data_IF_255604570642
#
_entry.id   IF_255604570642
#
_cell.length_a   1.000
_cell.length_b   1.000
_cell.length_c   1.000
_cell.angle_alpha   90.00
_cell.angle_beta   90.00
_cell.angle_gamma   90.00
#
_symmetry.space_group_name_H-M   'P 1'
#
loop_
_entity.id
_entity.type
_entity.pdbx_description
1 polymer ?
#
# COMPACT_ATOMS: atom_id res chain seq x y z
N UNK A 1 -52.40 74.19 -55.17
CA UNK A 1 -53.21 72.93 -53.63
C UNK A 1 -52.39 71.88 -54.44
N UNK A 2 -51.33 71.58 -54.28
CA UNK A 2 -50.23 70.66 -55.48
C UNK A 2 -50.48 69.09 -54.28
N UNK A 3 -51.34 68.32 -54.97
CA UNK A 3 -51.32 67.15 -54.49
C UNK A 3 -50.02 66.04 -55.10
N UNK A 4 -49.33 66.39 -54.23
CA UNK A 4 -48.33 65.72 -54.51
C UNK A 4 -48.50 64.42 -54.94
N UNK A 5 -48.43 63.58 -55.44
CA UNK A 5 -49.13 62.26 -55.80
C UNK A 5 -47.54 61.37 -55.66
N UNK A 6 -47.92 60.69 -54.05
CA UNK A 6 -46.61 59.39 -53.72
C UNK A 6 -47.01 58.70 -54.98
N UNK A 7 -45.80 58.30 -55.65
CA UNK A 7 -45.28 57.26 -56.20
C UNK A 7 -45.46 56.01 -56.10
N UNK A 8 -46.10 55.36 -54.95
CA UNK A 8 -45.96 54.04 -54.84
C UNK A 8 -45.61 53.32 -56.00
N UNK A 9 -44.12 53.26 -55.43
CA UNK A 9 -43.14 51.97 -56.52
C UNK A 9 -43.91 50.42 -56.27
N UNK A 10 -44.79 49.96 -56.19
CA UNK A 10 -45.08 48.70 -56.26
C UNK A 10 -44.05 47.85 -56.97
N UNK A 11 -43.27 47.30 -56.24
CA UNK A 11 -42.23 46.62 -55.99
C UNK A 11 -43.18 45.37 -56.50
N UNK A 12 -42.28 44.18 -57.38
CA UNK A 12 -42.67 43.30 -57.79
C UNK A 12 -42.71 42.17 -56.54
N UNK A 13 -43.82 41.22 -55.97
CA UNK A 13 -43.51 40.51 -54.88
C UNK A 13 -42.68 39.68 -55.04
N UNK A 14 -41.17 39.76 -54.32
CA UNK A 14 -40.16 38.38 -54.39
C UNK A 14 -40.61 37.29 -53.97
N UNK A 15 -40.56 36.25 -54.85
CA UNK A 15 -41.28 35.05 -54.93
C UNK A 15 -39.61 33.81 -54.46
N UNK A 16 -39.55 33.62 -53.54
CA UNK A 16 -38.06 32.82 -52.53
C UNK A 16 -38.64 30.83 -52.61
N UNK A 17 -38.04 30.51 -53.18
CA UNK A 17 -38.16 28.84 -53.83
C UNK A 17 -36.96 28.35 -53.11
N UNK A 18 -36.19 29.04 -52.10
CA UNK A 18 -35.14 27.91 -51.50
C UNK A 18 -35.46 27.43 -50.22
N UNK A 19 -35.21 26.02 -50.45
CA UNK A 19 -35.47 24.60 -48.81
C UNK A 19 -34.25 24.75 -47.67
N UNK A 20 -33.49 26.36 -48.40
CA UNK A 20 -32.40 25.77 -47.08
C UNK A 20 -32.79 27.48 -46.12
N UNK A 21 -33.07 27.08 -44.95
CA UNK A 21 -33.58 27.79 -43.79
C UNK A 21 -32.74 28.99 -43.29
N UNK A 22 -31.41 28.81 -43.30
CA UNK A 22 -30.45 29.50 -43.54
C UNK A 22 -30.46 30.81 -44.07
N UNK A 23 -30.89 30.91 -45.35
CA UNK A 23 -30.99 31.46 -46.82
C UNK A 23 -32.49 32.24 -46.34
N UNK A 24 -33.37 31.53 -46.07
CA UNK A 24 -34.86 32.11 -45.19
C UNK A 24 -34.76 32.90 -44.08
N UNK A 25 -34.18 32.78 -43.49
CA UNK A 25 -33.96 33.39 -41.85
C UNK A 25 -33.86 34.80 -42.53
N UNK A 26 -32.79 34.99 -43.63
CA UNK A 26 -32.41 36.41 -43.59
C UNK A 26 -34.11 37.11 -43.49
N UNK A 27 -34.97 36.61 -44.47
CA UNK A 27 -36.29 37.89 -45.00
C UNK A 27 -37.39 37.71 -43.81
N UNK A 28 -36.57 37.38 -42.73
CA UNK A 28 -37.08 37.65 -41.05
C UNK A 28 -36.39 38.71 -39.91
N UNK A 29 -37.13 39.21 -39.16
CA UNK A 29 -36.47 39.91 -38.57
C UNK A 29 -36.27 39.04 -37.29
N UNK A 30 -35.57 39.96 -36.07
CA UNK A 30 -35.50 39.08 -34.65
C UNK A 30 -36.62 38.55 -34.09
N UNK A 31 -37.74 38.89 -34.11
CA UNK A 31 -38.74 38.61 -33.47
C UNK A 31 -39.53 37.17 -34.09
N UNK A 32 -39.11 36.96 -35.81
CA UNK A 32 -39.52 36.23 -36.38
C UNK A 32 -40.69 37.06 -37.12
N UNK A 33 -40.91 38.22 -37.31
CA UNK A 33 -41.53 38.67 -38.35
C UNK A 33 -41.09 38.75 -39.67
N UNK A 34 -41.99 38.71 -40.41
CA UNK A 34 -41.36 38.88 -42.21
C UNK A 34 -41.38 40.55 -42.41
N UNK A 35 -40.09 40.90 -42.68
CA UNK A 35 -39.43 41.81 -42.99
C UNK A 35 -40.24 42.77 -44.35
N UNK A 36 -40.41 42.12 -45.29
CA UNK A 36 -41.08 42.64 -46.29
C UNK A 36 -42.89 42.02 -46.63
N UNK A 37 -43.36 42.59 -46.76
CA UNK A 37 -44.96 41.93 -46.04
C UNK A 37 -45.26 41.52 -47.89
N UNK A 38 -44.38 41.92 -48.63
CA UNK A 38 -44.80 41.68 -50.49
C UNK A 38 -44.13 40.37 -49.72
N UNK A 39 -43.21 39.75 -49.75
CA UNK A 39 -42.11 37.92 -50.20
C UNK A 39 -43.24 37.02 -49.96
N UNK A 40 -42.96 36.37 -51.17
CA UNK A 40 -43.84 35.25 -50.97
C UNK A 40 -43.12 33.69 -51.10
N UNK A 41 -42.82 32.57 -50.25
CA UNK A 41 -42.60 31.74 -50.18
C UNK A 41 -43.37 30.81 -51.31
N UNK A 42 -42.42 29.66 -52.02
CA UNK A 42 -42.60 28.78 -53.00
C UNK A 42 -42.19 27.64 -53.01
N UNK A 43 -41.91 26.84 -51.98
CA UNK A 43 -40.73 26.14 -51.52
C UNK A 43 -40.52 24.42 -51.49
N UNK A 44 -40.55 23.78 -52.55
CA UNK A 44 -41.00 22.46 -52.94
C UNK A 44 -40.12 21.47 -52.40
N UNK A 45 -40.74 20.45 -52.06
CA UNK A 45 -40.42 19.09 -51.34
C UNK A 45 -39.39 18.56 -51.94
N UNK A 46 -38.47 18.73 -51.91
CA UNK A 46 -36.79 18.12 -52.64
C UNK A 46 -37.06 17.00 -52.25
N UNK A 47 -37.58 15.76 -51.88
CA UNK A 47 -37.46 14.66 -51.75
C UNK A 47 -38.34 14.25 -52.75
N UNK A 48 -39.68 14.46 -52.60
CA UNK A 48 -41.12 14.01 -53.86
C UNK A 48 -40.77 14.66 -54.94
N UNK A 49 -41.01 16.02 -54.83
CA UNK A 49 -41.02 17.11 -56.05
C UNK A 49 -42.30 17.49 -56.39
N UNK A 50 -43.56 17.13 -55.43
CA UNK A 50 -45.06 17.13 -56.06
C UNK A 50 -45.46 18.28 -54.73
N UNK A 51 -45.20 18.12 -53.43
CA UNK A 51 -45.60 19.04 -52.84
C UNK A 51 -44.89 20.44 -52.23
N UNK A 52 -45.75 20.83 -51.94
CA UNK A 52 -44.65 22.54 -51.19
C UNK A 52 -44.86 22.09 -49.50
N UNK A 53 -44.04 23.03 -49.48
CA UNK A 53 -43.71 22.92 -47.67
C UNK A 53 -44.84 24.34 -47.23
N UNK A 54 -45.33 23.50 -46.63
CA UNK A 54 -46.33 24.44 -45.69
C UNK A 54 -46.07 25.60 -44.79
N UNK A 55 -45.03 26.11 -45.56
CA UNK A 55 -43.88 27.46 -44.95
C UNK A 55 -44.54 28.92 -46.26
N UNK A 56 -45.96 29.59 -45.80
CA UNK A 56 -46.42 30.55 -47.11
C UNK A 56 -45.99 31.99 -46.20
N UNK A 57 -46.44 32.68 -47.25
CA UNK A 57 -46.65 34.19 -46.06
C UNK A 57 -48.41 34.09 -46.06
N UNK A 58 -48.80 34.25 -44.74
CA UNK A 58 -50.33 34.38 -44.66
C UNK A 58 -51.04 34.66 -45.17
N UNK A 59 -50.52 35.85 -45.61
CA UNK A 59 -51.36 37.55 -45.85
C UNK A 59 -51.91 37.47 -47.84
N UNK A 60 -50.53 35.85 -48.13
CA UNK A 60 -51.05 35.74 -49.86
C UNK A 60 -51.47 34.59 -49.93
N UNK A 61 -51.55 33.42 -48.93
CA UNK A 61 -51.40 32.38 -49.33
C UNK A 61 -52.17 31.42 -47.92
N UNK A 62 -52.76 30.34 -47.81
CA UNK A 62 -53.04 29.75 -46.98
C UNK A 62 -53.01 27.98 -47.17
N UNK A 63 -52.22 27.86 -46.74
CA UNK A 63 -51.79 26.42 -46.99
C UNK A 63 -52.73 25.61 -46.86
N UNK A 64 -53.02 24.52 -47.79
CA UNK A 64 -54.33 23.43 -48.47
C UNK A 64 -53.45 22.10 -47.77
N UNK A 65 -54.10 21.29 -47.61
CA UNK A 65 -53.15 20.21 -47.04
C UNK A 65 -53.19 18.87 -48.49
N UNK A 66 -53.58 19.43 -49.57
CA UNK A 66 -53.61 18.81 -50.67
C UNK A 66 -52.37 18.84 -51.18
N UNK A 67 -51.72 20.55 -51.26
CA UNK A 67 -50.78 20.85 -52.17
C UNK A 67 -49.60 21.27 -51.33
N UNK A 68 -49.35 21.49 -49.82
CA UNK A 68 -49.15 21.85 -49.32
C UNK A 68 -48.64 20.48 -47.77
N UNK A 69 -47.09 20.01 -47.71
CA UNK A 69 -47.16 19.22 -46.58
C UNK A 69 -45.81 19.99 -45.31
N UNK A 70 -46.70 19.70 -43.76
CA UNK A 70 -45.90 20.41 -43.28
C UNK A 70 -44.17 19.74 -43.03
N UNK A 71 -43.56 20.27 -42.45
CA UNK A 71 -42.38 20.66 -42.88
C UNK A 71 -41.35 19.92 -41.75
N UNK A 72 -40.12 19.66 -41.84
CA UNK A 72 -38.76 19.83 -41.04
C UNK A 72 -37.36 20.11 -41.58
N UNK A 73 -36.89 21.18 -40.60
CA UNK A 73 -35.46 21.52 -40.87
C UNK A 73 -34.61 21.01 -40.32
N UNK A 74 -33.59 20.42 -41.06
CA UNK A 74 -32.18 19.60 -40.48
C UNK A 74 -31.44 20.67 -39.90
N UNK A 75 -31.12 20.55 -38.65
CA UNK A 75 -30.48 21.48 -37.54
C UNK A 75 -28.89 21.76 -38.27
N UNK A 76 -28.36 20.79 -38.98
CA UNK A 76 -27.25 20.86 -38.93
C UNK A 76 -26.41 21.62 -40.72
N UNK A 77 -27.40 21.25 -41.45
CA UNK A 77 -27.23 21.90 -42.49
C UNK A 77 -28.65 22.66 -43.09
N UNK A 78 -29.81 23.65 -42.55
CA UNK A 78 -30.76 23.88 -42.78
C UNK A 78 -31.31 23.87 -44.11
N UNK A 79 -31.48 22.72 -44.81
CA UNK A 79 -32.24 22.24 -45.54
C UNK A 79 -33.48 21.67 -44.83
N UNK A 80 -34.62 22.06 -45.43
CA UNK A 80 -36.15 21.43 -45.17
C UNK A 80 -36.79 20.47 -45.76
N UNK A 81 -37.56 20.05 -45.26
CA UNK A 81 -38.62 18.46 -46.34
C UNK A 81 -39.82 18.61 -45.88
N UNK A 82 -40.60 18.13 -46.43
CA UNK A 82 -42.08 17.78 -45.90
C UNK A 82 -41.48 16.35 -44.76
N UNK A 83 -42.53 16.50 -44.00
CA UNK A 83 -41.75 15.66 -42.69
C UNK A 83 -42.54 14.46 -42.73
N UNK A 84 -43.39 13.83 -43.48
CA UNK A 84 -43.57 12.86 -44.09
C UNK A 84 -42.90 12.16 -45.48
N UNK A 85 -42.60 13.07 -46.24
CA UNK A 85 -41.16 12.57 -46.87
C UNK A 85 -40.03 12.02 -46.45
N UNK A 86 -40.04 13.10 -45.64
CA UNK A 86 -39.09 12.87 -45.07
C UNK A 86 -38.07 11.53 -43.84
N UNK A 87 -39.38 11.30 -43.19
CA UNK A 87 -39.59 10.16 -42.52
C UNK A 87 -39.79 9.08 -43.43
N UNK A 88 -40.70 8.88 -44.33
CA UNK A 88 -40.76 7.78 -45.67
C UNK A 88 -38.81 7.33 -46.21
N UNK A 89 -38.11 8.71 -46.09
CA UNK A 89 -36.78 8.46 -46.62
C UNK A 89 -35.90 8.06 -45.75
N UNK A 90 -36.02 8.24 -44.48
CA UNK A 90 -35.60 7.83 -43.27
C UNK A 90 -35.50 6.07 -42.94
N UNK A 91 -36.51 5.47 -43.71
CA UNK A 91 -37.46 4.31 -43.32
C UNK A 91 -36.61 3.24 -44.33
N UNK A 92 -37.04 4.12 -45.12
CA UNK A 92 -35.91 3.51 -46.69
C UNK A 92 -34.54 3.18 -46.88
N UNK A 93 -34.03 4.50 -45.93
CA UNK A 93 -32.73 4.25 -45.89
C UNK A 93 -32.18 3.13 -44.48
N UNK A 94 -32.60 3.55 -43.85
CA UNK A 94 -32.22 2.14 -42.49
C UNK A 94 -33.10 0.43 -43.44
N UNK A 95 -34.04 0.53 -44.10
CA UNK A 95 -34.11 -0.92 -44.38
C UNK A 95 -33.41 -1.43 -45.26
N UNK A 96 -32.42 -0.64 -46.34
CA UNK A 96 -31.50 -0.86 -46.97
C UNK A 96 -30.21 -1.04 -46.70
N UNK A 97 -29.74 -0.49 -45.63
CA UNK A 97 -28.19 -0.34 -45.12
C UNK A 97 -28.18 -1.14 -43.97
N UNK A 98 -29.34 -1.64 -43.56
CA UNK A 98 -28.71 -2.23 -41.74
C UNK A 98 -27.82 -3.50 -42.39
N UNK A 99 -27.29 -4.14 -42.96
CA UNK A 99 -26.50 -4.93 -42.97
C UNK A 99 -25.00 -4.57 -43.16
N UNK A 100 -24.89 -3.09 -43.92
CA UNK A 100 -23.71 -2.95 -44.36
C UNK A 100 -22.79 -1.85 -43.54
N UNK A 101 -22.45 -2.03 -42.57
CA UNK A 101 -22.14 -1.16 -41.37
C UNK A 101 -22.77 0.07 -41.29
N UNK A 102 -24.17 0.84 -41.50
CA UNK A 102 -24.94 1.63 -41.48
C UNK A 102 -24.08 2.80 -41.96
N UNK A 103 -24.10 2.98 -42.95
CA UNK A 103 -23.02 4.71 -43.65
C UNK A 103 -24.25 5.49 -43.34
N UNK A 104 -23.29 6.70 -42.57
CA UNK A 104 -23.73 7.74 -42.20
C UNK A 104 -25.17 8.29 -42.78
N UNK A 105 -26.22 8.72 -42.16
CA UNK A 105 -26.96 9.47 -42.66
C UNK A 105 -26.90 11.02 -43.15
N UNK A 106 -27.42 11.07 -44.56
CA UNK A 106 -26.71 11.76 -45.38
C UNK A 106 -28.25 13.30 -45.55
N UNK A 107 -27.91 14.47 -45.73
CA UNK A 107 -28.79 15.19 -46.35
C UNK A 107 -29.08 15.11 -47.36
N UNK A 108 -30.07 14.88 -48.12
CA UNK A 108 -30.47 14.27 -49.47
C UNK A 108 -30.18 15.27 -50.80
N UNK A 109 -30.36 17.01 -50.57
CA UNK A 109 -29.29 17.56 -50.76
C UNK A 109 -28.01 17.65 -51.12
N UNK A 110 -27.86 18.37 -49.79
CA UNK A 110 -26.44 18.63 -49.63
C UNK A 110 -25.01 17.25 -49.06
N UNK A 111 -25.93 16.46 -48.97
CA UNK A 111 -24.92 15.25 -48.15
C UNK A 111 -24.52 15.32 -46.87
N UNK A 112 -24.76 16.62 -45.97
CA UNK A 112 -24.03 16.62 -44.79
C UNK A 112 -24.85 15.92 -43.90
N UNK A 113 -24.18 15.35 -42.81
CA UNK A 113 -24.32 14.23 -42.15
C UNK A 113 -25.86 15.06 -41.61
N UNK A 114 -26.38 13.96 -41.08
CA UNK A 114 -27.83 14.50 -40.32
C UNK A 114 -27.36 14.07 -38.86
N UNK A 115 -26.91 13.32 -38.57
CA UNK A 115 -25.82 13.06 -37.23
C UNK A 115 -25.37 13.81 -36.59
N UNK A 116 -25.50 14.01 -35.47
CA UNK A 116 -23.76 14.52 -34.78
C UNK A 116 -22.58 13.59 -34.96
N UNK A 117 -21.20 14.11 -34.88
CA UNK A 117 -20.23 13.67 -34.83
C UNK A 117 -20.02 12.27 -33.79
N UNK A 118 -20.78 11.69 -32.94
CA UNK A 118 -21.19 10.84 -31.75
C UNK A 118 -22.38 10.11 -32.17
N UNK A 119 -22.58 9.87 -33.49
CA UNK A 119 -24.19 9.47 -33.91
C UNK A 119 -25.72 9.49 -33.47
N UNK A 120 -26.22 10.56 -32.83
CA UNK A 120 -26.89 10.76 -31.90
C UNK A 120 -28.04 11.55 -32.91
N UNK A 121 -28.67 11.19 -32.87
CA UNK A 121 -30.40 11.46 -33.77
C UNK A 121 -30.75 12.79 -34.04
N UNK A 122 -30.75 13.48 -34.05
CA UNK A 122 -31.29 14.69 -34.08
C UNK A 122 -32.70 15.39 -33.90
N UNK A 123 -33.44 16.12 -32.94
CA UNK A 123 -34.65 15.84 -32.56
C UNK A 123 -35.21 16.94 -33.99
N UNK A 124 -35.85 15.74 -34.87
CA UNK A 124 -36.11 16.36 -35.77
C UNK A 124 -38.33 16.61 -35.72
N UNK A 125 -37.86 17.98 -35.61
CA UNK A 125 -39.07 18.76 -35.20
C UNK A 125 -40.14 18.97 -36.51
N UNK A 126 -41.46 18.95 -35.93
CA UNK A 126 -42.35 18.81 -36.98
C UNK A 126 -42.99 20.39 -37.66
N UNK A 127 -42.79 21.16 -38.46
CA UNK A 127 -43.35 22.45 -38.13
C UNK A 127 -44.81 22.44 -39.11
N UNK A 128 -45.87 23.12 -38.86
CA UNK A 128 -46.81 23.65 -39.59
C UNK A 128 -46.91 25.32 -39.37
N UNK A 129 -47.71 25.60 -40.19
CA UNK A 129 -47.63 27.10 -40.47
C UNK A 129 -48.94 27.81 -41.30
N UNK A 130 -49.88 27.99 -40.64
CA UNK A 130 -51.23 28.53 -41.23
C UNK A 130 -51.14 30.05 -40.93
N UNK A 131 -50.59 30.56 -40.14
CA UNK A 131 -50.80 31.86 -39.27
C UNK A 131 -49.62 32.60 -39.21
N UNK A 132 -49.50 33.70 -38.96
CA UNK A 132 -48.38 34.48 -38.82
C UNK A 132 -47.31 34.68 -37.15
N UNK A 133 -48.41 34.16 -36.73
CA UNK A 133 -48.08 33.89 -34.83
C UNK A 133 -46.67 32.72 -34.65
N UNK A 134 -47.91 31.37 -35.25
CA UNK A 134 -47.18 30.35 -35.11
C UNK A 134 -45.62 30.11 -36.56
N UNK A 135 -46.14 30.99 -37.43
CA UNK A 135 -44.88 30.95 -38.30
C UNK A 135 -43.68 31.96 -37.75
N UNK A 136 -43.73 33.26 -36.94
CA UNK A 136 -42.89 33.70 -35.87
C UNK A 136 -42.20 33.11 -34.94
N UNK A 137 -42.68 32.29 -34.36
CA UNK A 137 -42.40 30.85 -32.96
C UNK A 137 -41.86 30.19 -33.76
N UNK A 138 -42.23 29.40 -35.08
CA UNK A 138 -41.45 28.32 -35.59
C UNK A 138 -39.73 28.81 -36.02
N UNK A 139 -39.71 30.35 -36.63
CA UNK A 139 -38.80 31.00 -36.98
C UNK A 139 -37.85 31.34 -35.72
N UNK A 140 -38.48 31.52 -34.70
CA UNK A 140 -37.32 31.71 -33.59
C UNK A 140 -36.95 30.16 -33.00
N UNK A 141 -37.75 29.36 -33.11
CA UNK A 141 -37.03 27.54 -32.80
C UNK A 141 -36.21 27.51 -33.55
N UNK A 142 -36.58 27.09 -35.12
CA UNK A 142 -35.64 27.35 -36.06
C UNK A 142 -34.03 27.46 -36.41
N UNK A 143 -34.23 28.89 -35.55
CA UNK A 143 -32.84 30.00 -35.21
C UNK A 143 -31.95 29.28 -34.29
N UNK A 144 -33.06 28.86 -33.34
CA UNK A 144 -32.46 28.24 -32.12
C UNK A 144 -31.92 26.56 -32.43
N UNK A 145 -32.48 26.07 -33.27
CA UNK A 145 -31.84 24.68 -33.35
C UNK A 145 -30.48 25.04 -34.38
N UNK A 146 -30.93 25.56 -35.37
CA UNK A 146 -29.51 25.90 -36.22
C UNK A 146 -28.34 26.61 -35.73
N UNK A 147 -28.08 27.51 -34.53
CA UNK A 147 -27.33 27.78 -34.03
C UNK A 147 -26.57 27.23 -32.85
N UNK A 148 -27.71 26.37 -32.83
CA UNK A 148 -26.88 24.89 -31.51
C UNK A 148 -25.81 23.56 -32.55
N UNK A 149 -24.46 23.77 -32.75
CA UNK A 149 -23.99 22.72 -33.61
C UNK A 149 -23.64 21.50 -33.15
N UNK A 150 -23.68 21.34 -31.21
CA UNK A 150 -23.65 20.07 -30.89
C UNK A 150 -25.68 19.59 -30.67
N UNK A 151 -25.34 18.90 -30.63
CA UNK A 151 -26.56 17.76 -30.60
C UNK A 151 -27.07 17.60 -28.90
N UNK A 152 -28.71 17.77 -28.94
CA UNK A 152 -29.52 17.95 -27.37
C UNK A 152 -28.76 16.77 -26.52
N UNK A 153 -28.07 15.52 -27.22
CA UNK A 153 -27.99 14.56 -26.50
C UNK A 153 -26.52 14.61 -26.16
N UNK A 154 -25.44 15.43 -27.00
CA UNK A 154 -23.83 15.83 -26.93
C UNK A 154 -24.11 16.72 -25.78
N UNK A 155 -24.65 17.93 -25.52
CA UNK A 155 -25.24 18.68 -24.47
C UNK A 155 -24.87 17.72 -23.30
N UNK A 156 -26.49 16.94 -22.99
CA UNK A 156 -26.15 16.09 -21.54
C UNK A 156 -25.17 15.69 -21.55
N UNK A 157 -24.91 14.82 -22.43
CA UNK A 157 -23.24 13.92 -22.62
C UNK A 157 -22.02 14.93 -22.36
N UNK A 158 -22.12 16.09 -22.41
CA UNK A 158 -21.04 17.02 -22.37
C UNK A 158 -21.08 17.24 -20.88
N UNK A 159 -21.92 17.35 -20.04
CA UNK A 159 -21.73 16.98 -18.74
C UNK A 159 -21.40 15.77 -17.96
N UNK A 160 -21.87 14.96 -18.23
CA UNK A 160 -21.25 13.84 -17.63
C UNK A 160 -20.02 13.41 -17.86
N UNK A 161 -18.90 14.15 -19.04
CA UNK A 161 -18.03 13.67 -18.98
C UNK A 161 -17.09 14.91 -17.64
N UNK A 162 -18.01 16.16 -17.40
CA UNK A 162 -17.19 16.92 -16.10
C UNK A 162 -17.06 16.08 -14.83
N UNK A 163 -17.96 15.05 -14.56
CA UNK A 163 -18.11 14.44 -13.63
C UNK A 163 -17.64 13.41 -13.87
N UNK A 164 -17.52 12.73 -14.72
CA UNK A 164 -16.47 11.30 -15.12
C UNK A 164 -14.87 12.06 -14.38
N UNK A 165 -14.27 12.83 -14.96
CA UNK A 165 -12.71 13.08 -14.89
C UNK A 165 -12.78 13.78 -13.69
N UNK A 166 -13.80 14.19 -12.89
CA UNK A 166 -14.06 14.86 -11.69
C UNK A 166 -13.61 13.50 -10.58
N UNK A 167 -14.58 12.64 -10.46
CA UNK A 167 -14.44 11.08 -10.20
C UNK A 167 -13.12 10.50 -10.25
N UNK A 168 -12.59 10.29 -11.39
CA UNK A 168 -11.49 9.78 -11.49
C UNK A 168 -10.22 10.74 -11.17
N UNK A 169 -10.15 12.15 -10.71
CA UNK A 169 -9.46 12.85 -10.15
C UNK A 169 -9.23 12.67 -8.74
N UNK A 170 -10.43 12.23 -8.25
CA UNK A 170 -10.52 12.06 -6.64
C UNK A 170 -10.05 10.63 -6.49
N UNK A 171 -10.10 9.75 -7.53
CA UNK A 171 -9.83 8.15 -7.45
C UNK A 171 -8.89 7.97 -7.47
N UNK A 172 -7.55 9.24 -8.36
CA UNK A 172 -5.95 8.64 -7.80
C UNK A 172 -5.86 9.51 -6.80
N UNK A 173 -6.58 10.67 -6.44
CA UNK A 173 -5.61 11.02 -4.50
C UNK A 173 -6.09 10.13 -3.89
N UNK A 174 -7.29 9.47 -4.02
CA UNK A 174 -7.38 7.83 -2.77
C UNK A 174 -6.72 6.53 -2.97
N UNK A 175 -6.32 6.46 -3.80
CA UNK A 175 -4.83 5.92 -4.94
C UNK A 175 -3.83 5.82 -4.16
N UNK A 176 -3.15 7.54 -4.23
CA UNK A 176 -2.14 8.26 -3.94
C UNK A 176 -1.92 8.12 -2.43
N UNK A 177 -2.79 8.26 -1.39
CA UNK A 177 -2.98 8.18 -0.30
C UNK A 177 -2.82 6.98 0.53
N UNK A 178 -3.48 5.99 -0.14
CA UNK A 178 -3.15 4.26 0.24
C UNK A 178 -1.62 3.90 -0.36
N UNK A 179 -1.34 4.65 -1.34
CA UNK A 179 0.36 4.35 -1.79
C UNK A 179 0.88 4.90 -0.46
N UNK A 180 1.02 5.91 0.25
CA UNK A 180 1.64 6.73 1.24
C UNK A 180 1.28 6.01 2.37
N UNK A 181 0.06 5.35 3.01
CA UNK A 181 0.17 4.56 4.27
C UNK A 181 0.31 3.31 4.15
N UNK A 182 0.33 2.81 3.23
CA UNK A 182 1.11 1.45 2.91
C UNK A 182 3.10 1.43 2.97
N UNK A 183 3.10 2.63 2.10
CA UNK A 183 4.86 3.10 2.82
C UNK A 183 5.15 3.40 3.75
N UNK A 184 4.25 4.05 4.44
CA UNK A 184 4.79 4.29 6.05
C UNK A 184 4.67 3.27 6.87
N UNK A 185 3.69 2.01 6.77
CA UNK A 185 3.63 0.73 7.55
C UNK A 185 5.01 -0.11 7.30
N UNK A 186 5.11 -0.16 5.75
CA UNK A 186 6.44 -1.02 5.54
C UNK A 186 7.35 -0.47 6.16
N UNK A 187 7.58 1.09 6.20
CA UNK A 187 8.90 1.53 7.33
C UNK A 187 9.01 1.14 8.55
N UNK A 188 7.43 1.30 9.15
CA UNK A 188 7.51 0.95 10.66
C UNK A 188 7.40 -0.52 10.98
N UNK A 189 7.59 -1.33 9.96
CA UNK A 189 7.66 -2.95 9.88
C UNK A 189 9.27 -2.77 9.75
N UNK A 190 9.69 -2.60 9.43
CA UNK A 190 10.95 -2.66 8.67
C UNK A 190 12.07 -1.66 9.71
N UNK A 191 11.37 -1.29 10.58
CA UNK A 191 12.15 -0.52 11.96
C UNK A 191 12.03 -1.62 13.01
N UNK A 192 10.63 -1.81 13.17
CA UNK A 192 10.39 -2.88 14.35
C UNK A 192 11.37 -3.93 14.16
N UNK A 193 11.52 -4.77 13.25
CA UNK A 193 12.55 -5.92 12.78
C UNK A 193 13.67 -5.85 12.66
N UNK A 194 14.57 -4.80 12.50
CA UNK A 194 15.91 -4.19 12.82
C UNK A 194 15.72 -4.45 14.63
N UNK A 195 14.80 -3.78 15.31
CA UNK A 195 15.26 -3.75 17.05
C UNK A 195 14.78 -5.51 17.09
N UNK A 196 14.30 -6.12 16.70
CA UNK A 196 13.85 -7.11 16.91
C UNK A 196 15.12 -8.20 16.85
N UNK A 197 15.67 -8.38 15.68
CA UNK A 197 16.62 -8.91 15.61
C UNK A 197 18.07 -8.23 16.25
N UNK A 198 18.09 -7.35 16.73
CA UNK A 198 19.22 -6.96 17.41
C UNK A 198 19.26 -7.20 18.81
N UNK A 199 17.58 -7.44 19.36
CA UNK A 199 17.50 -8.14 20.78
C UNK A 199 18.06 -9.50 20.61
N UNK A 200 17.71 -10.06 19.77
CA UNK A 200 17.85 -11.23 19.48
C UNK A 200 19.31 -11.79 19.20
N UNK A 201 19.99 -11.17 18.27
CA UNK A 201 21.58 -10.96 18.24
C UNK A 201 22.41 -11.01 20.24
N UNK A 202 21.62 -10.16 20.81
CA UNK A 202 22.55 -9.86 22.10
C UNK A 202 22.05 -10.93 23.07
N UNK A 203 20.86 -12.16 22.83
CA UNK A 203 20.53 -12.75 23.69
C UNK A 203 20.82 -14.42 23.23
N UNK A 204 21.52 -13.94 22.13
CA UNK A 204 22.12 -15.17 21.72
C UNK A 204 23.78 -15.21 21.84
N UNK A 205 24.35 -13.68 21.77
CA UNK A 205 25.66 -14.03 22.58
C UNK A 205 25.89 -13.66 23.55
N UNK A 206 25.02 -13.12 24.79
CA UNK A 206 24.84 -13.83 25.86
C UNK A 206 24.72 -14.93 26.36
N UNK A 207 24.08 -16.26 25.80
CA UNK A 207 23.96 -17.43 25.93
C UNK A 207 25.35 -18.22 25.23
N UNK A 208 25.82 -17.66 24.81
CA UNK A 208 27.30 -17.88 24.22
C UNK A 208 28.45 -17.63 25.41
N UNK A 209 28.02 -16.78 25.42
CA UNK A 209 29.10 -16.33 26.92
C UNK A 209 28.73 -16.85 28.37
N UNK A 210 27.44 -17.42 28.85
CA UNK A 210 27.12 -18.35 29.74
C UNK A 210 27.95 -19.59 29.69
N UNK A 211 27.80 -20.25 28.40
CA UNK A 211 28.03 -21.34 28.05
C UNK A 211 29.35 -21.80 28.40
N UNK A 212 30.07 -20.65 27.92
CA UNK A 212 31.66 -20.65 27.83
C UNK A 212 32.26 -20.54 29.41
N UNK A 213 31.64 -20.09 30.56
CA UNK A 213 31.51 -20.19 31.90
C UNK A 213 30.79 -21.43 32.45
N UNK A 214 30.17 -21.95 32.55
CA UNK A 214 30.18 -23.45 32.38
C UNK A 214 30.93 -24.47 32.06
N UNK A 215 31.95 -24.47 31.04
CA UNK A 215 32.45 -24.69 30.17
C UNK A 215 33.72 -24.75 31.14
N UNK A 216 34.12 -23.13 31.97
CA UNK A 216 35.08 -22.89 32.66
C UNK A 216 34.70 -23.58 33.84
N UNK A 217 33.54 -23.72 34.42
CA UNK A 217 33.35 -24.35 35.83
C UNK A 217 33.95 -25.48 35.68
N UNK A 218 33.20 -26.68 34.80
CA UNK A 218 33.40 -27.95 34.73
C UNK A 218 35.13 -28.35 34.69
N UNK A 219 35.86 -27.64 34.03
CA UNK A 219 37.35 -27.62 33.74
C UNK A 219 37.94 -27.42 35.71
N UNK A 220 37.28 -26.32 35.78
CA UNK A 220 37.86 -25.66 37.17
C UNK A 220 37.45 -27.29 38.27
N UNK A 221 36.59 -27.48 38.40
CA UNK A 221 36.03 -28.45 39.42
C UNK A 221 36.82 -30.01 38.85
N UNK A 222 37.23 -30.28 37.44
CA UNK A 222 38.11 -31.49 37.23
C UNK A 222 39.30 -31.26 37.93
N UNK A 223 39.73 -29.90 37.41
CA UNK A 223 41.27 -29.76 38.31
C UNK A 223 41.05 -29.94 39.79
N UNK A 224 39.99 -29.51 40.58
CA UNK A 224 40.14 -29.70 42.12
C UNK A 224 39.58 -30.93 42.55
N UNK A 225 39.26 -32.07 41.15
CA UNK A 225 39.28 -33.33 41.97
C UNK A 225 40.34 -33.84 41.54
N UNK A 226 41.17 -33.84 40.30
CA UNK A 226 42.04 -34.31 40.04
C UNK A 226 43.38 -34.20 41.09
N UNK A 227 43.35 -33.03 41.61
CA UNK A 227 44.41 -32.32 42.75
C UNK A 227 43.80 -33.25 44.00
N UNK A 228 42.65 -32.87 44.23
CA UNK A 228 42.16 -34.10 45.96
C UNK A 228 42.67 -35.84 45.55
N UNK A 229 42.46 -35.89 44.22
CA UNK A 229 42.87 -37.65 44.32
C UNK A 229 43.60 -37.58 44.51
N UNK A 230 45.02 -36.89 43.86
CA UNK A 230 46.30 -36.93 44.18
C UNK A 230 46.85 -36.69 45.60
N UNK A 231 46.47 -36.15 46.16
CA UNK A 231 46.61 -35.38 47.53
C UNK A 231 46.09 -37.20 48.45
N UNK A 232 45.08 -37.17 47.98
CA UNK A 232 44.29 -38.59 48.50
C UNK A 232 45.70 -39.85 48.16
N UNK A 233 46.23 -40.16 47.28
CA UNK A 233 46.99 -40.97 46.81
C UNK A 233 48.44 -40.93 47.59
N UNK A 234 48.63 -39.20 47.67
CA UNK A 234 49.91 -39.14 48.60
C UNK A 234 50.02 -39.30 49.88
N UNK A 235 48.68 -39.43 50.55
CA UNK A 235 48.20 -39.22 51.72
C UNK A 235 48.25 -41.20 52.35
N UNK A 236 47.61 -41.45 51.64
CA UNK A 236 47.39 -43.19 51.68
C UNK A 236 49.13 -43.59 51.48
N UNK A 237 49.97 -43.48 50.72
CA UNK A 237 51.18 -43.92 50.34
C UNK A 237 52.07 -43.41 51.92
N UNK A 238 51.97 -42.39 52.63
CA UNK A 238 51.82 -41.71 54.21
C UNK A 238 51.50 -42.71 55.17
N UNK A 239 50.06 -43.36 55.13
CA UNK A 239 49.87 -44.00 56.17
C UNK A 239 50.43 -44.91 56.78
N UNK A 240 50.92 -46.16 56.06
CA UNK A 240 51.76 -47.30 56.44
C UNK A 240 52.92 -47.15 57.08
N UNK A 241 53.83 -45.78 56.29
CA UNK A 241 55.03 -45.42 56.81
C UNK A 241 54.86 -45.00 58.50
N UNK A 242 53.96 -43.95 58.00
CA UNK A 242 53.64 -43.25 59.67
C UNK A 242 53.03 -44.26 60.84
N UNK A 243 52.05 -45.53 60.30
CA UNK A 243 51.58 -46.34 60.83
C UNK A 243 52.58 -47.27 61.61
N UNK A 244 53.87 -47.51 60.37
CA UNK A 244 54.73 -48.57 61.26
C UNK A 244 55.72 -47.57 61.95
N UNK A 245 55.87 -46.41 61.84
CA UNK A 245 56.76 -45.61 63.09
C UNK A 245 56.48 -45.74 64.37
N UNK A 246 54.49 -45.32 64.26
CA UNK A 246 53.98 -45.10 65.78
C UNK A 246 54.03 -46.40 66.40
N UNK A 247 53.73 -47.42 65.71
CA UNK A 247 53.88 -49.14 66.33
C UNK A 247 55.04 -49.08 66.87
N UNK A 248 56.15 -49.16 65.89
CA UNK A 248 57.39 -49.22 66.42
C UNK A 248 57.93 -48.57 67.61
N UNK A 249 57.15 -46.69 67.89
CA UNK A 249 57.14 -45.85 68.86
C UNK A 249 56.99 -46.73 70.21
N UNK A 250 55.52 -47.21 70.34
CA UNK A 250 54.83 -47.71 70.97
C UNK A 250 55.05 -49.02 71.87
N UNK A 251 55.69 -50.07 71.03
CA UNK A 251 55.55 -51.00 71.14
C UNK A 251 57.74 -51.10 71.71
N UNK A 252 58.39 -49.96 71.93
CA UNK A 252 59.63 -49.18 72.91
C UNK A 252 58.95 -49.41 73.99
N UNK A 253 58.16 -50.24 75.58
CA UNK A 253 58.16 -50.70 76.38
C UNK A 253 59.52 -49.43 77.03
N UNK A 254 59.14 -48.48 78.20
CA UNK A 254 60.29 -47.61 79.24
C UNK A 254 60.55 -48.21 79.85
N UNK A 255 60.33 -49.25 80.02
CA UNK A 255 60.84 -50.38 81.42
C UNK A 255 62.32 -51.32 81.24
N UNK A 256 62.54 -51.32 80.06
CA UNK A 256 63.85 -51.80 79.99
C UNK A 256 65.36 -51.08 79.48
N UNK A 257 65.73 -50.71 80.93
CA UNK A 257 67.20 -50.41 80.94
C UNK A 257 67.40 -49.08 82.34
N UNK A 258 67.21 -50.06 83.51
CA UNK A 258 67.89 -49.78 84.42
C UNK A 258 69.15 -50.41 84.71
N UNK A 259 70.07 -50.03 85.73
CA UNK A 259 71.83 -50.07 85.44
C UNK A 259 72.72 -50.55 84.82
N UNK A 260 73.43 -49.41 85.19
CA UNK A 260 75.26 -49.17 84.99
C UNK A 260 76.13 -48.99 84.40
N UNK A 261 76.55 -47.80 84.12
CA UNK A 261 78.11 -46.90 84.55
C UNK A 261 77.90 -45.62 84.39
N UNK A 262 78.90 -45.15 85.43
CA UNK A 262 78.77 -43.33 84.91
C UNK A 262 79.57 -42.93 84.22
N UNK A 263 79.02 -42.05 83.14
CA UNK A 263 79.63 -40.75 82.54
C UNK A 263 78.04 -39.83 81.78
N UNK A 264 78.21 -38.95 81.98
CA UNK A 264 76.91 -38.25 81.03
C UNK A 264 77.14 -38.45 79.97
N UNK A 265 75.91 -38.80 79.32
CA UNK A 265 75.37 -39.15 77.80
C UNK A 265 74.89 -37.82 77.44
N UNK A 266 75.74 -37.21 77.04
CA UNK A 266 75.07 -36.34 75.61
C UNK A 266 74.29 -37.19 74.56
N UNK A 267 73.48 -36.44 74.82
CA UNK A 267 72.35 -37.41 73.96
C UNK A 267 71.82 -36.80 72.63
N UNK A 268 73.53 -37.78 71.63
CA UNK A 268 73.93 -37.94 70.23
C UNK A 268 72.81 -38.59 69.73
N UNK A 269 72.14 -37.84 68.91
CA UNK A 269 70.87 -38.58 68.04
C UNK A 269 71.55 -39.05 66.72
N UNK A 270 72.65 -39.95 66.87
CA UNK A 270 73.31 -40.38 65.51
C UNK A 270 73.67 -41.91 65.91
N UNK A 271 73.07 -42.77 66.55
CA UNK A 271 73.31 -44.26 66.97
C UNK A 271 71.58 -44.85 66.65
N UNK A 272 71.31 -44.75 65.93
CA UNK A 272 70.26 -45.86 65.31
C UNK A 272 70.44 -46.30 63.96
N UNK A 273 71.59 -47.39 64.22
CA UNK A 273 71.97 -48.00 62.51
C UNK A 273 71.96 -49.61 63.39
N UNK A 274 71.46 -50.37 63.34
CA UNK A 274 71.07 -51.96 64.19
C UNK A 274 69.95 -52.56 63.71
N UNK A 275 69.80 -52.88 62.14
CA UNK A 275 69.07 -53.90 61.44
C UNK A 275 67.43 -53.59 61.41
N UNK A 276 67.26 -53.65 60.33
CA UNK A 276 66.06 -53.99 59.09
C UNK A 276 65.30 -52.82 58.71
N UNK A 277 65.75 -52.01 57.31
CA UNK A 277 65.35 -51.68 56.64
C UNK A 277 64.39 -49.95 56.52
N UNK A 278 65.38 -49.16 56.98
CA UNK A 278 64.81 -47.89 56.41
C UNK A 278 66.19 -47.27 56.58
N UNK A 279 66.93 -46.92 55.20
CA UNK A 279 67.27 -46.14 54.70
C UNK A 279 67.82 -45.14 55.36
N UNK A 280 68.83 -44.34 55.36
CA UNK A 280 69.16 -42.60 54.89
C UNK A 280 68.27 -42.29 54.15
N UNK A 281 68.52 -42.53 52.94
CA UNK A 281 67.76 -42.60 51.48
C UNK A 281 65.74 -42.30 51.71
N UNK A 282 65.49 -43.40 52.68
CA UNK A 282 64.23 -43.64 52.33
C UNK A 282 63.45 -42.58 53.79
N UNK A 283 64.44 -41.62 54.75
CA UNK A 283 64.05 -40.45 55.14
C UNK A 283 64.26 -39.83 54.51
N UNK A 284 65.19 -39.46 53.31
CA UNK A 284 65.00 -38.29 52.35
C UNK A 284 63.91 -38.48 51.54
N UNK A 285 63.62 -39.35 51.36
CA UNK A 285 62.35 -39.73 50.23
C UNK A 285 60.83 -39.48 51.06
N UNK A 286 61.17 -39.95 52.52
CA UNK A 286 60.00 -39.31 52.92
C UNK A 286 59.93 -37.33 52.96
N UNK A 287 60.94 -37.35 53.55
CA UNK A 287 60.94 -35.89 53.41
C UNK A 287 60.78 -34.86 52.40
N UNK A 288 61.38 -35.83 50.95
CA UNK A 288 61.25 -35.11 49.76
C UNK A 288 59.42 -35.04 49.35
N UNK A 289 58.94 -36.24 49.76
CA UNK A 289 57.89 -36.53 49.53
C UNK A 289 56.79 -35.19 50.37
N UNK A 290 57.18 -35.57 51.50
CA UNK A 290 56.63 -34.18 52.73
C UNK A 290 57.14 -32.69 52.04
N UNK A 291 57.75 -32.85 51.81
CA UNK A 291 57.87 -31.16 50.96
C UNK A 291 57.26 -30.87 49.65
N UNK A 292 57.29 -32.02 49.00
CA UNK A 292 55.77 -31.61 47.83
C UNK A 292 54.39 -31.76 48.36
N UNK A 293 53.81 -31.48 49.25
CA UNK A 293 52.88 -31.69 49.72
C UNK A 293 52.72 -29.89 50.06
N UNK A 294 53.70 -29.53 50.60
CA UNK A 294 53.28 -28.08 50.28
C UNK A 294 52.87 -27.65 49.05
N UNK A 295 53.21 -27.49 48.19
CA UNK A 295 53.55 -27.08 46.82
C UNK A 295 51.74 -27.81 46.50
N UNK A 296 51.37 -28.81 46.43
CA UNK A 296 50.15 -29.81 46.36
C UNK A 296 49.19 -29.42 46.77
N UNK A 297 49.13 -28.96 48.09
CA UNK A 297 48.38 -28.51 48.90
C UNK A 297 47.86 -26.90 48.58
N UNK A 298 49.40 -26.19 48.38
CA UNK A 298 48.93 -24.89 47.54
C UNK A 298 47.88 -25.00 46.20
N UNK A 299 48.10 -25.50 45.43
CA UNK A 299 47.54 -26.05 44.40
C UNK A 299 46.44 -26.10 44.00
N UNK A 300 45.46 -26.97 45.67
CA UNK A 300 44.43 -27.52 45.77
C UNK A 300 43.41 -25.90 46.43
N UNK A 301 44.39 -25.45 47.29
CA UNK A 301 43.70 -23.85 47.74
C UNK A 301 43.42 -22.69 46.96
N UNK A 302 44.68 -22.93 45.78
CA UNK A 302 44.16 -21.92 44.63
C UNK A 302 43.12 -22.84 43.47
N UNK A 303 42.54 -23.72 43.26
CA UNK A 303 41.56 -24.23 42.76
C UNK A 303 40.67 -24.26 43.46
N UNK A 304 40.22 -24.33 44.60
CA UNK A 304 39.35 -23.96 44.99
C UNK A 304 39.18 -22.93 45.36
N UNK A 305 39.68 -21.60 45.52
CA UNK A 305 39.80 -20.45 45.11
C UNK A 305 39.35 -19.91 43.93
N UNK A 306 39.91 -20.47 42.52
CA UNK A 306 39.18 -20.04 41.76
C UNK A 306 37.65 -20.77 41.35
N UNK A 307 37.77 -22.05 41.90
CA UNK A 307 36.38 -22.41 41.10
C UNK A 307 35.20 -21.53 42.55
N UNK A 308 35.48 -20.97 43.62
CA UNK A 308 34.80 -20.01 44.24
C UNK A 308 34.55 -18.72 43.71
N UNK A 309 35.35 -18.13 43.12
CA UNK A 309 34.96 -17.24 42.38
C UNK A 309 34.67 -17.26 40.98
N UNK A 310 34.71 -18.50 40.05
CA UNK A 310 33.32 -19.13 39.46
C UNK A 310 32.48 -18.97 39.59
N UNK A 311 31.93 -19.33 40.86
CA UNK A 311 30.56 -19.60 40.83
C UNK A 311 30.16 -18.60 42.17
N UNK A 312 30.65 -17.44 42.07
CA UNK A 312 30.14 -16.20 42.49
C UNK A 312 30.04 -15.75 41.35
N UNK A 313 30.76 -15.54 39.96
CA UNK A 313 30.38 -14.78 38.75
C UNK A 313 29.29 -15.59 37.82
N UNK A 314 29.16 -17.39 38.17
CA UNK A 314 27.83 -17.82 37.49
C UNK A 314 26.60 -17.35 38.54
N UNK A 315 26.72 -17.46 39.94
CA UNK A 315 25.46 -16.50 40.99
C UNK A 315 25.06 -15.55 40.64
N UNK A 316 26.20 -14.45 40.46
CA UNK A 316 25.87 -13.12 39.98
C UNK A 316 25.09 -13.29 38.87
N UNK A 317 25.11 -13.92 37.80
CA UNK A 317 24.35 -13.97 36.20
C UNK A 317 23.61 -14.08 36.33
N UNK A 318 22.95 -15.48 36.86
CA UNK A 318 22.06 -15.93 37.24
C UNK A 318 20.59 -14.92 38.08
N UNK A 319 21.11 -14.31 38.67
CA UNK A 319 20.23 -13.25 39.12
C UNK A 319 20.47 -11.90 38.47
N UNK A 320 20.88 -11.53 37.71
CA UNK A 320 20.77 -10.93 36.53
C UNK A 320 20.01 -11.24 35.21
N UNK A 321 19.94 -12.46 35.32
CA UNK A 321 18.90 -13.15 34.25
C UNK A 321 17.65 -13.07 34.52
N UNK A 322 17.54 -13.50 35.98
CA UNK A 322 16.17 -13.17 37.00
C UNK A 322 15.60 -12.43 37.18
N UNK A 323 16.39 -10.99 37.07
CA UNK A 323 15.94 -10.00 36.99
C UNK A 323 15.26 -9.11 35.81
N UNK A 324 16.16 -9.70 34.45
CA UNK A 324 15.84 -9.30 33.10
C UNK A 324 14.91 -10.07 32.93
N UNK A 325 14.31 -11.27 33.08
CA UNK A 325 13.00 -12.29 32.77
C UNK A 325 11.58 -11.20 34.19
N UNK A 326 12.41 -10.79 35.13
CA UNK A 326 11.00 -10.07 35.76
C UNK A 326 10.66 -9.03 35.31
N UNK A 327 11.60 -8.39 34.87
CA UNK A 327 11.43 -7.13 33.84
C UNK A 327 10.70 -7.54 32.70
N UNK A 328 10.57 -8.03 31.79
CA UNK A 328 10.23 -8.85 30.62
C UNK A 328 8.75 -9.16 30.96
N UNK A 329 8.47 -10.18 32.07
CA UNK A 329 7.22 -10.40 32.73
C UNK A 329 6.08 -9.42 33.61
N UNK A 330 6.68 -8.47 34.17
CA UNK A 330 6.16 -7.40 34.61
C UNK A 330 5.61 -6.06 34.12
N UNK A 331 6.16 -6.09 32.86
CA UNK A 331 6.06 -4.49 32.16
C UNK A 331 5.24 -5.24 30.65
N UNK A 332 3.90 -5.96 30.96
CA UNK A 332 3.15 -6.15 30.45
C UNK A 332 2.45 -4.85 30.36
N UNK A 333 2.03 -4.30 29.07
CA UNK A 333 1.12 -2.79 29.11
C UNK A 333 0.37 -2.97 29.82
N UNK A 334 0.28 -2.05 31.16
CA UNK A 334 -1.16 -1.33 31.77
C UNK A 334 -1.68 -0.90 30.76
N UNK A 335 -3.27 -2.21 30.71
CA UNK A 335 -4.01 -1.34 29.41
C UNK A 335 -4.55 0.13 30.04
N UNK A 336 -3.79 1.42 29.78
CA UNK A 336 -4.81 2.72 30.15
C UNK A 336 -5.73 2.93 29.80
N UNK A 337 -6.77 2.61 30.88
CA UNK A 337 -8.10 3.04 30.87
C UNK A 337 -8.79 3.90 29.89
N UNK A 338 -9.84 3.37 29.40
CA UNK A 338 -10.89 3.82 29.16
C UNK A 338 -11.03 5.16 29.83
N UNK A 339 -10.76 6.36 29.39
CA UNK A 339 -11.15 7.75 29.24
C UNK A 339 -12.64 7.35 28.55
N UNK A 340 -13.39 7.41 28.86
CA UNK A 340 -15.02 7.82 28.61
C UNK A 340 -14.69 9.82 28.83
N UNK A 341 -15.23 10.10 27.70
CA UNK A 341 -15.29 11.53 27.17
C UNK A 341 -17.19 11.61 26.85
N UNK A 342 -17.88 12.16 27.45
CA UNK A 342 -19.34 12.60 27.60
C UNK A 342 -18.95 13.37 26.14
#
# INVERSE_FOLDING_TARGET
MDFSSAQFTTSRPEVVESNNFRHLLSYFDGQGKLREVTTRFDIECQICGENNLAFTNPAFCKPNDRTYEDYTVLPRCGHAFGSGCLQNWLKHYYQRYRCRGNPPLQCPVCRTPIYCDKRHMPRMIKFTSHDADRQAKNIQLIRAELSNRDCLQCQKDGGASGHEEAADRERRRLDERHAAERSQLEQRLAGNQFSINESRDRTTQQSHEFRALLRQEREARTRTQNAWSAANTTLGSLRQPLQYANDRANTRNPNHALYGYNDPIEVDFRRVSGNVRSTADDWRELGSRLANLGPRVQEMINAEVEEAEVARTVNKQLQDIQKLLQQHFSGGPASDDEEDAE
#
